data_IF_679860666887
#
_entry.id   IF_679860666887
#
_cell.length_a   1.000
_cell.length_b   1.000
_cell.length_c   1.000
_cell.angle_alpha   90.00
_cell.angle_beta   90.00
_cell.angle_gamma   90.00
#
_symmetry.space_group_name_H-M   'P 1'
#
loop_
_entity.id
_entity.type
_entity.pdbx_description
1 polymer ?
#
# COMPACT_ATOMS: atom_id res chain seq x y z
N UNK A 1 -18.92 -50.53 -63.65
CA UNK A 1 -19.88 -49.57 -63.22
C UNK A 1 -18.89 -48.69 -62.26
N UNK A 2 -19.01 -47.43 -62.73
CA UNK A 2 -17.94 -46.17 -62.40
C UNK A 2 -16.43 -46.40 -61.41
N UNK A 3 -15.78 -45.97 -62.95
CA UNK A 3 -14.53 -45.34 -62.73
C UNK A 3 -14.45 -44.14 -61.73
N UNK A 4 -13.76 -43.71 -60.47
CA UNK A 4 -13.38 -42.77 -60.11
C UNK A 4 -12.40 -42.11 -60.45
N UNK A 5 -12.37 -40.72 -61.38
CA UNK A 5 -11.22 -40.04 -61.34
C UNK A 5 -10.70 -39.29 -60.65
N UNK A 6 -9.91 -39.15 -60.05
CA UNK A 6 -9.48 -38.10 -58.90
C UNK A 6 -8.60 -37.24 -59.38
N UNK A 7 -9.27 -35.85 -60.04
CA UNK A 7 -8.68 -34.71 -60.20
C UNK A 7 -7.32 -34.42 -59.25
N UNK A 8 -6.26 -34.73 -59.30
CA UNK A 8 -5.06 -33.84 -58.39
C UNK A 8 -5.26 -32.68 -59.09
N UNK A 9 -5.35 -31.48 -57.88
CA UNK A 9 -5.56 -30.38 -57.55
C UNK A 9 -3.98 -29.51 -57.74
N UNK A 10 -3.38 -29.62 -58.42
CA UNK A 10 -2.08 -28.87 -58.69
C UNK A 10 -2.81 -27.24 -58.50
N UNK A 11 -2.49 -27.02 -57.04
CA UNK A 11 -2.16 -25.57 -56.47
C UNK A 11 -1.04 -24.72 -56.99
N UNK A 12 -1.39 -24.10 -58.04
CA UNK A 12 -0.53 -22.76 -58.96
C UNK A 12 0.62 -22.43 -57.69
N UNK A 13 1.87 -22.34 -57.93
CA UNK A 13 3.34 -22.19 -57.39
C UNK A 13 2.64 -20.48 -56.55
N UNK A 14 1.92 -19.51 -57.40
CA UNK A 14 1.64 -18.57 -56.68
C UNK A 14 1.15 -18.44 -55.21
N UNK A 15 0.02 -19.57 -55.04
CA UNK A 15 -1.16 -20.39 -53.70
C UNK A 15 -0.08 -21.00 -52.77
N UNK A 16 1.30 -21.68 -53.53
CA UNK A 16 2.28 -22.07 -52.22
C UNK A 16 2.81 -20.66 -51.27
N UNK A 17 3.06 -20.10 -52.30
CA UNK A 17 3.79 -18.87 -51.57
C UNK A 17 3.27 -17.98 -51.05
N UNK A 18 1.96 -18.12 -50.94
CA UNK A 18 1.12 -17.14 -50.53
C UNK A 18 0.75 -17.93 -48.92
N UNK A 19 0.52 -19.35 -49.22
CA UNK A 19 0.43 -20.60 -47.78
C UNK A 19 1.51 -20.37 -47.16
N UNK A 20 2.62 -20.39 -47.47
CA UNK A 20 3.90 -20.25 -46.50
C UNK A 20 3.77 -19.05 -45.84
N UNK A 21 4.05 -18.17 -46.69
CA UNK A 21 3.85 -16.95 -46.44
C UNK A 21 2.99 -16.44 -44.59
N UNK A 22 1.63 -16.60 -45.06
CA UNK A 22 0.55 -16.94 -44.01
C UNK A 22 1.35 -17.31 -42.98
N UNK A 23 1.36 -19.22 -43.31
CA UNK A 23 1.72 -19.82 -42.33
C UNK A 23 3.46 -19.31 -41.16
N UNK A 24 3.66 -18.59 -41.39
CA UNK A 24 4.84 -17.59 -41.23
C UNK A 24 4.29 -16.60 -40.26
N UNK A 25 3.77 -15.34 -41.08
CA UNK A 25 2.78 -14.50 -40.14
C UNK A 25 2.11 -14.98 -38.85
N UNK A 26 1.57 -16.11 -39.04
CA UNK A 26 1.03 -16.69 -37.85
C UNK A 26 1.54 -17.68 -36.94
N UNK A 27 2.45 -18.24 -37.22
CA UNK A 27 3.62 -18.04 -35.76
C UNK A 27 4.07 -17.37 -35.72
N UNK A 28 5.08 -16.01 -36.63
CA UNK A 28 5.55 -14.80 -35.90
C UNK A 28 4.64 -14.17 -34.67
N UNK A 29 3.09 -13.96 -34.94
CA UNK A 29 2.01 -13.32 -34.51
C UNK A 29 2.08 -13.94 -32.91
N UNK A 30 2.12 -15.67 -33.30
CA UNK A 30 1.70 -16.26 -32.21
C UNK A 30 3.33 -16.32 -30.91
N UNK A 31 4.15 -16.38 -31.45
CA UNK A 31 5.66 -16.44 -30.66
C UNK A 31 5.34 -15.03 -30.50
N UNK A 32 5.21 -13.49 -30.84
CA UNK A 32 5.02 -12.47 -30.24
C UNK A 32 3.61 -12.57 -28.91
N UNK A 33 2.75 -13.07 -29.08
CA UNK A 33 1.63 -12.88 -28.40
C UNK A 33 2.24 -13.93 -27.03
N UNK A 34 2.73 -14.92 -27.15
CA UNK A 34 3.17 -15.67 -25.95
C UNK A 34 4.82 -14.87 -25.13
N UNK A 35 5.84 -14.31 -26.23
CA UNK A 35 6.61 -13.05 -25.82
C UNK A 35 5.78 -12.59 -24.80
N UNK A 36 4.95 -11.84 -25.41
CA UNK A 36 4.22 -10.36 -24.36
C UNK A 36 3.42 -11.14 -23.36
N UNK A 37 2.63 -12.05 -23.30
CA UNK A 37 2.23 -12.89 -22.43
C UNK A 37 3.10 -13.17 -21.41
N UNK A 38 4.25 -13.89 -20.83
CA UNK A 38 5.31 -13.94 -20.31
C UNK A 38 6.21 -12.47 -19.90
N UNK A 39 6.06 -12.06 -20.68
CA UNK A 39 6.41 -10.02 -20.13
C UNK A 39 5.08 -9.70 -19.62
N UNK A 40 4.05 -9.59 -19.53
CA UNK A 40 2.90 -9.29 -18.73
C UNK A 40 2.35 -10.57 -17.38
N UNK A 41 3.51 -11.35 -17.89
CA UNK A 41 3.01 -12.64 -16.16
C UNK A 41 4.39 -12.39 -15.52
N UNK A 42 5.43 -11.66 -16.22
CA UNK A 42 6.69 -11.52 -15.65
C UNK A 42 6.88 -9.70 -14.47
N UNK A 43 6.11 -9.05 -15.22
CA UNK A 43 5.60 -7.74 -14.38
C UNK A 43 4.14 -7.52 -13.81
N UNK A 44 3.67 -8.23 -13.15
CA UNK A 44 3.03 -9.11 -12.26
C UNK A 44 4.21 -9.10 -10.77
N UNK A 45 4.78 -8.51 -10.75
CA UNK A 45 5.70 -8.07 -9.39
C UNK A 45 4.33 -8.31 -8.02
N UNK A 46 4.29 -9.25 -7.87
CA UNK A 46 3.46 -9.23 -6.57
C UNK A 46 3.73 -7.85 -5.67
N UNK A 47 3.22 -6.94 -5.49
CA UNK A 47 3.91 -5.70 -5.13
C UNK A 47 3.80 -6.43 -3.44
N UNK A 48 4.71 -6.23 -3.11
CA UNK A 48 5.40 -7.05 -1.76
C UNK A 48 4.44 -7.33 -0.79
N UNK A 49 4.11 -8.84 -0.84
CA UNK A 49 3.52 -9.42 0.13
C UNK A 49 4.74 -9.54 1.61
N UNK A 50 4.60 -8.62 2.22
CA UNK A 50 5.78 -8.90 3.19
C UNK A 50 4.94 -10.19 4.71
N UNK A 51 5.05 -11.27 3.73
CA UNK A 51 4.95 -12.43 5.02
C UNK A 51 6.04 -12.09 6.27
N UNK A 52 6.18 -11.83 6.70
CA UNK A 52 6.96 -12.03 8.44
C UNK A 52 6.89 -10.56 9.05
N UNK A 53 4.98 -10.82 9.71
CA UNK A 53 5.01 -10.70 11.11
C UNK A 53 4.94 -11.90 11.72
N UNK A 54 6.34 -12.33 12.27
CA UNK A 54 6.29 -13.29 13.01
C UNK A 54 5.86 -13.28 14.66
N UNK A 55 4.21 -13.91 14.14
CA UNK A 55 4.05 -14.30 15.06
C UNK A 55 2.26 -14.75 14.80
N UNK A 56 1.64 -14.79 13.96
CA UNK A 56 0.63 -15.38 13.45
C UNK A 56 0.93 -16.83 12.66
N UNK A 57 0.55 -18.00 13.40
CA UNK A 57 -0.06 -19.30 12.74
C UNK A 57 -1.06 -18.84 11.65
N UNK A 58 -0.56 -19.16 10.78
CA UNK A 58 -1.10 -18.48 9.09
C UNK A 58 -2.82 -18.45 9.58
N UNK A 59 -3.39 -17.37 9.80
CA UNK A 59 -4.50 -17.16 9.36
C UNK A 59 -4.90 -17.30 8.10
N UNK A 60 -6.07 -18.40 7.67
CA UNK A 60 -6.19 -18.73 6.42
C UNK A 60 -6.75 -17.44 5.92
N UNK A 61 -6.57 -17.12 4.37
CA UNK A 61 -7.51 -16.29 3.48
C UNK A 61 -8.58 -16.12 3.97
N UNK A 62 -9.73 -17.26 3.95
CA UNK A 62 -10.56 -17.06 3.97
C UNK A 62 -11.25 -16.49 6.00
N UNK A 63 -10.58 -16.24 7.19
CA UNK A 63 -10.89 -15.86 7.96
C UNK A 63 -10.51 -14.72 8.49
N UNK A 64 -9.70 -13.93 7.41
CA UNK A 64 -9.32 -12.35 7.58
C UNK A 64 -9.94 -11.79 6.23
N UNK A 65 -10.92 -12.19 5.56
CA UNK A 65 -11.65 -11.76 4.40
C UNK A 65 -12.48 -10.21 4.57
N UNK A 66 -13.38 -9.90 5.75
CA UNK A 66 -13.56 -9.14 5.87
C UNK A 66 -12.72 -7.24 6.21
N UNK A 67 -11.70 -7.78 7.01
CA UNK A 67 -10.87 -7.29 7.28
C UNK A 67 -9.95 -6.54 6.23
N UNK A 68 -9.71 -7.55 5.36
CA UNK A 68 -8.84 -7.25 4.02
C UNK A 68 -9.55 -6.25 2.94
N UNK A 69 -10.66 -6.68 2.71
CA UNK A 69 -11.52 -6.36 1.67
C UNK A 69 -12.22 -4.91 2.26
N UNK A 70 -12.26 -4.41 3.65
CA UNK A 70 -12.70 -2.70 4.25
C UNK A 70 -11.28 -2.47 4.45
N UNK A 71 -10.28 -3.02 4.30
CA UNK A 71 -9.36 -2.01 4.69
C UNK A 71 -8.55 -1.73 3.47
N UNK A 72 -8.77 -2.25 2.06
CA UNK A 72 -8.11 -2.27 0.97
C UNK A 72 -6.67 -2.57 1.02
N UNK A 73 -7.17 -4.12 1.51
CA UNK A 73 -5.91 -5.15 1.73
C UNK A 73 -4.35 -4.81 3.06
N UNK A 74 -4.96 -3.63 3.51
CA UNK A 74 -4.03 -3.68 5.05
C UNK A 74 -3.87 -3.74 6.18
N UNK A 75 -4.93 -4.78 6.55
CA UNK A 75 -5.31 -5.46 7.69
C UNK A 75 -5.88 -7.09 7.09
N UNK A 76 -4.70 -8.22 7.91
CA UNK A 76 -5.19 -9.11 7.91
C UNK A 76 -5.59 -9.99 9.48
N UNK A 77 -6.67 -9.57 10.02
CA UNK A 77 -7.21 -9.89 11.13
C UNK A 77 -8.76 -10.84 11.24
N UNK A 78 -8.95 -11.43 12.12
CA UNK A 78 -9.97 -12.49 12.21
C UNK A 78 -11.08 -11.56 12.16
N UNK A 79 -12.18 -12.13 11.00
CA UNK A 79 -13.69 -11.75 11.50
C UNK A 79 -14.37 -11.32 12.25
N UNK A 80 -14.08 -12.27 13.49
CA UNK A 80 -14.61 -11.54 14.59
C UNK A 80 -14.17 -10.32 14.99
N UNK A 81 -12.79 -10.59 15.67
CA UNK A 81 -11.94 -9.25 15.89
C UNK A 81 -12.01 -7.91 15.08
N UNK A 82 -12.21 -8.20 13.75
CA UNK A 82 -12.57 -6.70 12.97
C UNK A 82 -13.94 -6.51 13.13
N UNK A 83 -14.54 -7.17 13.18
CA UNK A 83 -16.38 -6.67 13.74
C UNK A 83 -16.27 -5.88 15.16
N UNK A 84 -15.61 -6.54 17.00
CA UNK A 84 -14.95 -6.36 17.60
C UNK A 84 -14.50 -4.46 17.49
N UNK A 85 -13.60 -4.69 16.87
CA UNK A 85 -12.49 -3.29 16.74
C UNK A 85 -13.65 -2.00 16.04
N UNK A 86 -14.50 -2.61 15.06
CA UNK A 86 -15.40 -1.72 14.36
C UNK A 86 -16.51 -1.25 15.71
N UNK A 87 -16.82 -2.10 16.32
CA UNK A 87 -17.44 -1.37 17.63
C UNK A 87 -17.20 -0.79 18.61
N UNK A 88 -15.81 -1.04 18.86
CA UNK A 88 -14.95 -0.23 19.88
C UNK A 88 -14.70 1.12 19.29
N UNK A 89 -14.18 1.33 17.95
CA UNK A 89 -14.27 2.50 16.93
C UNK A 89 -15.46 3.34 17.39
N UNK A 90 -16.30 2.64 16.79
CA UNK A 90 -17.92 3.54 16.92
C UNK A 90 -17.97 4.17 18.41
N UNK A 91 -17.52 2.95 19.78
CA UNK A 91 -17.42 3.76 20.91
C UNK A 91 -16.91 5.02 21.20
N UNK A 92 -15.59 4.56 20.62
CA UNK A 92 -14.35 5.96 20.91
C UNK A 92 -14.81 6.58 20.66
N UNK A 93 -14.91 6.71 18.87
CA UNK A 93 -14.88 8.07 17.98
C UNK A 93 -16.40 9.06 18.95
N UNK A 94 -17.07 8.25 19.55
CA UNK A 94 -18.78 8.91 20.15
C UNK A 94 -17.90 9.67 21.27
N UNK A 95 -17.25 9.03 22.12
CA UNK A 95 -16.48 9.97 22.96
C UNK A 95 -15.08 10.79 22.42
N UNK A 96 -14.97 10.67 21.75
CA UNK A 96 -14.10 11.27 21.38
C UNK A 96 -14.72 12.88 20.66
N UNK A 97 -15.61 12.35 20.23
CA UNK A 97 -16.66 13.66 19.73
C UNK A 97 -17.57 14.86 20.88
N UNK A 98 -16.74 14.41 22.34
CA UNK A 98 -17.23 15.37 23.14
C UNK A 98 -16.30 16.78 23.03
N UNK A 99 -16.88 18.24 22.77
CA UNK A 99 -16.01 18.96 23.05
C UNK A 99 -16.28 19.86 24.53
N UNK A 100 -14.78 20.02 24.59
CA UNK A 100 -13.65 20.29 26.14
C UNK A 100 -13.13 21.17 26.09
N UNK A 101 -13.40 22.66 26.63
CA UNK A 101 -12.10 23.61 26.56
C UNK A 101 -11.15 23.36 27.34
N UNK A 102 -10.43 22.64 28.42
CA UNK A 102 -9.75 22.72 28.76
C UNK A 102 -8.30 22.09 28.34
N UNK A 103 -7.14 23.05 28.04
CA UNK A 103 -6.42 22.89 26.99
C UNK A 103 -5.91 21.75 27.21
N UNK A 104 -5.74 20.28 28.17
CA UNK A 104 -4.92 19.02 27.82
C UNK A 104 -5.97 18.55 27.85
N UNK A 105 -7.08 18.39 28.07
CA UNK A 105 -8.24 17.41 28.11
C UNK A 105 -8.11 16.06 26.67
N UNK A 106 -7.70 17.07 25.42
CA UNK A 106 -7.67 15.50 24.49
C UNK A 106 -6.63 15.36 24.19
N UNK A 107 -5.18 15.88 25.07
CA UNK A 107 -4.25 15.03 25.34
C UNK A 107 -4.49 14.15 25.86
N UNK A 108 -4.78 14.35 26.86
CA UNK A 108 -5.26 13.22 28.22
C UNK A 108 -6.19 12.28 28.40
N UNK A 109 -7.52 12.73 27.05
CA UNK A 109 -8.94 12.05 27.23
C UNK A 109 -8.64 11.31 26.15
N UNK A 110 -8.25 11.99 24.65
CA UNK A 110 -8.69 10.97 23.67
C UNK A 110 -8.30 9.91 23.21
N UNK A 111 -8.99 9.13 22.97
CA UNK A 111 -8.98 7.68 22.89
C UNK A 111 -8.52 7.38 21.01
N UNK A 112 -7.35 6.16 21.13
CA UNK A 112 -6.98 5.97 19.65
C UNK A 112 -8.42 5.01 19.22
N UNK A 113 -8.85 5.16 17.85
CA UNK A 113 -9.94 4.49 17.63
C UNK A 113 -9.61 3.51 16.55
N UNK A 114 -7.73 3.63 16.30
CA UNK A 114 -7.49 2.31 15.62
C UNK A 114 -6.23 2.03 16.22
N UNK A 115 -6.31 0.84 16.92
CA UNK A 115 -5.47 0.01 17.99
C UNK A 115 -4.52 -0.68 17.78
N UNK A 116 -3.02 -0.65 18.08
CA UNK A 116 -2.25 -1.99 17.42
C UNK A 116 -1.94 -2.71 18.47
N UNK A 117 -1.25 -4.01 18.23
CA UNK A 117 -1.05 -4.31 19.76
C UNK A 117 0.41 -3.87 20.40
N UNK A 118 1.33 -2.98 19.30
CA UNK A 118 2.19 -2.11 20.27
C UNK A 118 2.47 -0.69 19.39
N UNK A 119 1.79 0.52 20.02
CA UNK A 119 1.41 1.57 20.11
C UNK A 119 2.79 2.67 21.28
N UNK A 120 3.33 3.52 20.03
CA UNK A 120 4.49 4.13 20.88
C UNK A 120 4.16 5.60 20.40
N UNK A 121 4.35 6.72 21.69
CA UNK A 121 4.55 8.39 21.00
C UNK A 121 6.00 8.43 20.60
N UNK A 122 5.92 8.77 18.78
CA UNK A 122 7.47 9.64 18.87
C UNK A 122 7.11 10.96 18.70
N UNK A 123 8.67 11.45 19.15
CA UNK A 123 8.57 12.97 18.79
C UNK A 123 7.96 13.78 20.44
N UNK A 124 8.13 14.72 20.63
CA UNK A 124 7.77 15.55 21.95
C UNK A 124 6.38 15.05 22.02
N UNK A 125 5.84 15.17 23.61
CA UNK A 125 4.71 15.67 24.10
C UNK A 125 3.84 16.58 23.72
N UNK A 126 2.43 16.41 23.98
CA UNK A 126 1.81 17.62 23.15
C UNK A 126 0.84 17.34 22.26
N UNK A 127 1.39 18.37 21.01
CA UNK A 127 1.16 18.17 19.72
C UNK A 127 1.94 17.61 18.57
N UNK A 128 3.20 17.70 18.54
CA UNK A 128 3.89 17.77 18.37
C UNK A 128 4.50 16.32 17.96
N UNK A 129 4.65 15.30 18.40
CA UNK A 129 4.53 13.76 18.60
C UNK A 129 3.69 13.37 17.96
N UNK A 130 3.85 12.47 17.50
CA UNK A 130 2.35 11.60 17.55
C UNK A 130 2.33 9.86 18.03
N UNK A 131 1.11 9.28 17.77
CA UNK A 131 2.04 7.83 17.77
C UNK A 131 1.23 7.29 16.61
N UNK A 132 2.59 6.08 16.83
CA UNK A 132 2.72 5.37 15.88
C UNK A 132 2.46 3.76 16.18
N UNK A 133 2.10 2.68 15.35
CA UNK A 133 2.38 1.78 15.44
C UNK A 133 3.18 0.95 14.84
N UNK A 134 3.44 -0.34 15.83
CA UNK A 134 4.38 -1.24 15.52
C UNK A 134 5.59 -1.20 14.70
N UNK A 135 6.10 0.39 15.19
CA UNK A 135 7.19 1.01 14.64
C UNK A 135 8.44 -0.16 14.80
N UNK A 136 8.92 -0.55 15.97
CA UNK A 136 9.81 -2.02 16.12
C UNK A 136 10.27 -2.70 15.00
N UNK A 137 8.70 -3.13 13.68
CA UNK A 137 9.11 -4.14 12.60
C UNK A 137 9.62 -3.51 11.59
N UNK A 138 9.65 -2.21 11.49
CA UNK A 138 11.05 -1.65 10.87
C UNK A 138 12.35 -1.84 11.19
N UNK A 139 12.58 -1.61 12.18
CA UNK A 139 14.15 -2.16 12.23
C UNK A 139 14.85 -3.21 12.80
N UNK A 140 13.69 -4.48 12.70
CA UNK A 140 14.17 -5.73 12.44
C UNK A 140 13.96 -6.50 10.98
N UNK A 141 13.20 -6.00 10.23
CA UNK A 141 13.02 -6.15 8.67
C UNK A 141 14.09 -6.28 7.90
N UNK A 142 15.63 -5.29 7.77
CA UNK A 142 16.17 -4.48 7.56
C UNK A 142 15.72 -3.94 6.20
N UNK A 143 14.58 -3.37 6.42
CA UNK A 143 14.04 -2.58 5.48
C UNK A 143 14.65 -1.11 5.22
N UNK A 144 15.84 -1.26 3.90
CA UNK A 144 16.47 0.03 3.65
C UNK A 144 16.31 1.02 3.58
N UNK A 145 14.82 0.91 2.43
CA UNK A 145 14.03 2.35 2.24
C UNK A 145 12.86 2.53 2.55
N UNK A 146 12.71 3.20 4.09
CA UNK A 146 11.46 3.58 4.64
C UNK A 146 11.53 4.95 4.02
N UNK A 147 9.69 4.86 3.67
CA UNK A 147 9.02 6.54 2.84
C UNK A 147 8.02 6.72 4.08
N UNK A 148 8.32 7.92 4.55
CA UNK A 148 7.48 8.70 5.65
C UNK A 148 6.74 9.62 5.08
N UNK A 149 5.57 9.38 4.86
CA UNK A 149 4.55 10.89 4.75
C UNK A 149 4.06 11.52 6.23
N UNK A 150 4.43 12.48 6.45
CA UNK A 150 3.70 13.42 7.73
C UNK A 150 2.94 14.55 6.99
N UNK A 151 1.80 14.81 7.87
CA UNK A 151 0.71 15.85 7.31
C UNK A 151 0.75 16.53 8.82
N UNK A 152 0.16 17.71 8.44
CA UNK A 152 -0.14 18.98 9.80
C UNK A 152 1.25 18.90 10.64
N UNK A 153 2.52 19.37 10.22
CA UNK A 153 3.79 19.15 11.29
C UNK A 153 3.05 21.15 12.21
N UNK A 154 2.71 21.95 11.67
CA UNK A 154 2.28 23.48 12.64
C UNK A 154 3.57 23.88 12.85
N UNK A 155 4.87 23.69 11.88
CA UNK A 155 6.34 23.82 12.17
C UNK A 155 7.27 23.24 13.32
N UNK A 156 6.25 22.18 14.15
CA UNK A 156 7.02 21.09 14.98
C UNK A 156 7.19 20.17 14.24
N UNK A 157 8.61 19.77 14.08
CA UNK A 157 9.08 18.48 13.18
C UNK A 157 9.83 17.35 13.84
N UNK A 158 9.43 17.36 15.34
CA UNK A 158 9.76 16.39 16.76
C UNK A 158 9.39 15.09 16.11
N UNK A 159 8.65 14.60 15.46
CA UNK A 159 7.92 13.55 15.22
C UNK A 159 9.32 12.91 14.00
N UNK A 160 9.43 13.39 13.17
CA UNK A 160 10.08 13.83 12.03
C UNK A 160 11.54 13.42 12.25
N UNK A 161 12.20 14.32 12.88
CA UNK A 161 13.40 13.65 13.65
C UNK A 161 13.34 12.81 14.52
N UNK A 162 12.27 12.67 15.14
CA UNK A 162 12.35 11.06 16.16
C UNK A 162 12.49 9.53 15.20
N UNK A 163 11.63 9.81 14.45
CA UNK A 163 11.78 8.77 12.81
C UNK A 163 12.78 8.93 12.41
N UNK A 164 13.76 9.93 11.42
CA UNK A 164 15.19 9.96 11.67
C UNK A 164 15.97 9.49 12.05
N UNK A 165 16.07 9.82 13.67
CA UNK A 165 17.24 8.65 14.72
C UNK A 165 16.59 7.42 14.75
N UNK A 166 15.44 6.87 14.30
CA UNK A 166 14.89 5.55 14.61
C UNK A 166 15.38 5.02 13.18
N UNK A 167 15.62 5.28 12.06
CA UNK A 167 15.67 5.45 11.04
C UNK A 167 16.47 6.49 10.12
N UNK A 168 17.85 6.43 10.10
CA UNK A 168 18.34 6.86 9.62
C UNK A 168 18.31 7.29 8.04
N UNK A 169 18.31 6.56 7.49
CA UNK A 169 17.66 6.27 6.02
C UNK A 169 16.56 6.47 5.64
N UNK A 170 15.71 6.58 6.38
CA UNK A 170 14.50 7.37 5.92
C UNK A 170 14.39 8.27 5.05
N UNK A 171 13.75 8.24 3.83
CA UNK A 171 13.10 9.43 2.88
C UNK A 171 11.29 9.74 4.07
N UNK A 172 11.88 11.25 4.34
CA UNK A 172 10.58 11.75 4.67
C UNK A 172 9.82 13.32 4.29
N UNK A 173 8.82 13.12 3.82
CA UNK A 173 8.17 13.94 3.07
C UNK A 173 7.13 14.54 4.11
N UNK A 174 7.42 16.12 4.30
CA UNK A 174 6.06 16.66 5.56
C UNK A 174 5.44 17.56 4.74
N UNK A 175 4.17 17.51 5.12
CA UNK A 175 3.39 18.64 4.26
C UNK A 175 2.38 19.35 4.92
N UNK A 176 2.33 21.00 5.03
CA UNK A 176 1.73 21.68 6.27
C UNK A 176 1.18 22.79 4.95
N UNK A 177 0.27 23.56 5.39
CA UNK A 177 -0.33 24.48 4.80
C UNK A 177 0.26 25.60 5.49
N UNK A 178 0.99 25.93 6.35
CA UNK A 178 1.94 27.25 6.87
C UNK A 178 3.38 26.96 5.87
N UNK A 179 4.00 28.08 5.90
CA UNK A 179 5.58 27.72 5.25
C UNK A 179 6.51 27.20 6.54
N UNK A 180 7.01 26.43 6.62
CA UNK A 180 7.91 26.16 7.39
C UNK A 180 9.10 25.91 7.23
N UNK A 181 10.28 25.72 7.47
CA UNK A 181 12.05 25.11 7.59
C UNK A 181 11.73 23.78 7.72
N UNK A 182 11.70 22.23 7.65
CA UNK A 182 12.23 21.69 7.74
C UNK A 182 13.74 21.22 8.23
N UNK A 183 14.19 21.09 9.50
CA UNK A 183 15.46 20.71 9.79
C UNK A 183 16.49 20.35 8.45
N UNK A 184 17.32 20.81 8.34
CA UNK A 184 18.42 19.53 7.71
C UNK A 184 18.64 18.77 7.66
N UNK A 185 18.77 18.03 6.53
CA UNK A 185 19.33 16.21 6.49
C UNK A 185 17.80 15.30 7.01
N UNK A 186 16.73 16.12 7.87
CA UNK A 186 15.53 15.34 8.53
C UNK A 186 14.31 15.30 7.03
N UNK A 187 13.92 15.96 6.77
CA UNK A 187 12.69 15.97 5.68
C UNK A 187 12.78 16.46 4.33
N UNK A 188 12.17 15.93 3.56
CA UNK A 188 11.81 17.35 2.30
C UNK A 188 9.96 17.83 2.73
N UNK A 189 10.54 19.33 2.83
CA UNK A 189 8.96 20.03 3.23
C UNK A 189 8.52 20.40 2.23
N UNK A 190 6.96 19.98 2.18
CA UNK A 190 6.10 20.80 1.46
C UNK A 190 4.80 21.67 1.52
N UNK A 191 4.82 22.59 1.01
CA UNK A 191 3.40 23.40 1.66
C UNK A 191 2.55 23.50 0.59
N UNK A 192 1.66 22.51 0.99
CA UNK A 192 0.59 21.68 0.56
C UNK A 192 -1.10 21.48 1.64
N UNK A 193 -1.95 22.16 0.92
CA UNK A 193 -3.63 21.61 1.83
C UNK A 193 -3.89 20.35 1.32
N UNK A 194 -4.39 19.84 2.50
CA UNK A 194 -5.21 18.66 1.82
C UNK A 194 -6.81 18.91 1.93
N UNK A 195 -7.22 18.87 1.44
CA UNK A 195 -8.87 19.44 1.13
C UNK A 195 -9.40 20.68 1.27
N UNK A 196 -10.72 20.74 1.19
CA UNK A 196 -11.33 22.45 0.99
C UNK A 196 -12.03 22.89 2.25
N UNK A 197 -11.66 21.76 3.51
CA UNK A 197 -12.07 22.50 4.96
C UNK A 197 -12.11 23.77 5.00
N UNK A 198 -13.00 24.77 5.49
CA UNK A 198 -13.32 25.96 5.98
C UNK A 198 -12.82 26.22 7.55
N UNK A 199 -11.51 26.15 8.19
CA UNK A 199 -11.20 26.29 9.24
C UNK A 199 -12.09 27.29 10.24
#
# INVERSE_FOLDING_TARGET
MSSVITKKLDLSFTNKTIITVSLIITIFSLYYFVINNKILSSTRNPLVSSSSSATAEGLNSNQCRLSMKESDDWFCELDSDWKHRKILHHIQDKRNRVSDARPLFFQNNWEPTIQCEFERRVGNSGDGGKWACDIHRFGSMNTTNILVYSLGSNGDFSFEQAIKRLFPNAEIHTFDMGLYQCPPNVCSFHQVRLGSGKN
#
